data_IF_390206926818
#
_entry.id   IF_390206926818
#
_cell.length_a   1.000
_cell.length_b   1.000
_cell.length_c   1.000
_cell.angle_alpha   90.00
_cell.angle_beta   90.00
_cell.angle_gamma   90.00
#
_symmetry.space_group_name_H-M   'P 1'
#
loop_
_entity.id
_entity.type
_entity.pdbx_description
1 polymer ?
#
# COMPACT_ATOMS: atom_id res chain seq x y z
N UNK A 1 3.69 -9.88 -20.39
CA UNK A 1 3.10 -8.76 -19.53
C UNK A 1 4.14 -7.31 -19.82
N UNK A 2 4.08 -6.45 -20.48
CA UNK A 2 5.03 -5.37 -20.76
C UNK A 2 6.11 -4.72 -19.93
N UNK A 3 5.41 -4.74 -18.24
CA UNK A 3 5.63 -3.57 -17.52
C UNK A 3 5.29 -2.65 -17.47
N UNK A 4 4.26 -2.19 -18.21
CA UNK A 4 3.15 -1.22 -18.13
C UNK A 4 2.30 -1.43 -16.82
N UNK A 5 2.11 -0.46 -16.67
CA UNK A 5 0.63 -0.20 -15.38
C UNK A 5 -0.95 -0.57 -16.26
N UNK A 6 -1.21 -1.19 -15.16
CA UNK A 6 -2.36 -1.61 -15.47
C UNK A 6 -3.67 -0.49 -15.93
N UNK A 7 -4.76 -0.20 -16.52
CA UNK A 7 -5.58 0.86 -16.62
C UNK A 7 -6.24 1.19 -15.13
N UNK A 8 -6.74 2.04 -15.05
CA UNK A 8 -7.10 2.96 -14.19
C UNK A 8 -8.35 2.02 -13.65
N UNK A 9 -8.98 1.99 -13.87
CA UNK A 9 -10.49 1.29 -13.76
C UNK A 9 -9.90 -0.48 -13.26
N UNK A 10 -9.10 -1.05 -14.08
CA UNK A 10 -8.77 -2.30 -13.64
C UNK A 10 -7.86 -2.36 -11.87
N UNK A 11 -6.99 -1.33 -12.05
CA UNK A 11 -6.16 -0.56 -10.82
C UNK A 11 -7.29 -0.87 -9.77
N UNK A 12 -8.03 0.28 -10.31
CA UNK A 12 -9.23 0.73 -8.87
C UNK A 12 -10.11 -0.94 -8.15
N UNK A 13 -10.28 -1.43 -9.20
CA UNK A 13 -11.08 -2.90 -8.87
C UNK A 13 -10.46 -3.58 -7.92
N UNK A 14 -8.72 -4.03 -8.25
CA UNK A 14 -8.27 -4.72 -7.90
C UNK A 14 -8.03 -4.25 -6.19
N UNK A 15 -7.92 -3.12 -5.84
CA UNK A 15 -8.38 -2.70 -4.44
C UNK A 15 -9.37 -2.06 -3.75
N UNK A 16 -9.93 -2.08 -4.67
CA UNK A 16 -11.56 -1.86 -3.95
C UNK A 16 -12.41 -3.57 -3.54
N UNK A 17 -11.51 -4.25 -4.12
CA UNK A 17 -11.97 -6.08 -4.23
C UNK A 17 -11.51 -6.36 -2.78
N UNK A 18 -10.40 -6.02 -1.98
CA UNK A 18 -9.56 -5.50 -0.49
C UNK A 18 -10.57 -4.75 0.55
N UNK A 19 -11.20 -3.71 -0.54
CA UNK A 19 -12.01 -2.82 1.24
C UNK A 19 -10.84 -1.57 1.02
N UNK A 20 -10.19 -1.76 0.09
CA UNK A 20 -9.30 -0.03 0.05
C UNK A 20 -9.80 1.03 -1.04
N UNK A 21 -10.63 1.99 -0.59
CA UNK A 21 -11.25 2.87 -1.31
C UNK A 21 -10.54 4.30 -0.81
N UNK A 22 -10.65 5.33 -1.44
CA UNK A 22 -10.30 6.55 -1.53
C UNK A 22 -11.10 7.45 -0.34
N UNK A 23 -12.15 7.03 0.08
CA UNK A 23 -12.23 7.15 1.67
C UNK A 23 -11.65 6.95 2.74
N UNK A 24 -10.69 6.33 2.75
CA UNK A 24 -10.08 5.64 4.01
C UNK A 24 -8.77 6.67 3.77
N UNK A 25 -7.97 6.40 4.86
CA UNK A 25 -7.13 6.61 5.68
C UNK A 25 -5.98 5.16 5.33
N UNK A 26 -5.39 4.98 4.05
CA UNK A 26 -4.47 4.41 3.41
C UNK A 26 -2.80 4.51 4.11
N UNK A 27 -2.49 2.84 4.54
CA UNK A 27 -0.85 3.35 5.10
C UNK A 27 -0.33 1.64 4.18
N UNK A 28 0.67 2.08 3.33
CA UNK A 28 1.22 1.09 2.42
C UNK A 28 2.26 0.99 2.99
N UNK A 29 2.84 -0.21 3.21
CA UNK A 29 4.25 -1.28 3.89
C UNK A 29 4.42 -2.10 2.87
N UNK A 30 5.88 -2.80 3.25
CA UNK A 30 6.38 -4.05 2.96
C UNK A 30 7.28 -4.53 4.03
N UNK A 31 8.35 -4.51 3.55
CA UNK A 31 9.47 -4.99 4.24
C UNK A 31 10.80 -4.10 4.47
N UNK A 32 11.12 -2.56 3.69
CA UNK A 32 11.71 -1.60 3.63
C UNK A 32 11.37 -0.48 3.03
N UNK A 33 9.77 -0.42 2.51
CA UNK A 33 9.51 0.45 1.66
C UNK A 33 9.68 0.42 0.19
N UNK A 34 10.42 -0.32 0.00
CA UNK A 34 10.67 -0.16 -1.64
C UNK A 34 9.75 -0.69 -2.12
N UNK A 35 9.64 -1.82 -2.04
CA UNK A 35 7.73 -2.05 -2.75
C UNK A 35 6.55 -1.83 -2.57
N UNK A 36 6.37 -0.93 -0.83
CA UNK A 36 5.55 -0.41 -1.16
C UNK A 36 4.95 1.05 -1.89
N UNK A 37 6.43 1.53 -1.53
CA UNK A 37 6.16 2.58 -3.02
C UNK A 37 5.90 2.58 -4.44
N UNK A 38 5.36 1.20 -4.68
CA UNK A 38 5.26 1.61 -5.96
C UNK A 38 3.66 1.31 -5.98
N UNK A 39 3.14 0.57 -4.91
CA UNK A 39 1.76 0.79 -4.71
C UNK A 39 1.15 1.87 -3.78
N UNK A 40 1.93 2.60 -3.43
CA UNK A 40 1.56 3.82 -3.14
C UNK A 40 1.78 4.79 -3.81
N UNK A 41 2.09 5.21 -5.11
CA UNK A 41 2.45 5.77 -6.15
C UNK A 41 0.94 5.64 -7.14
N UNK A 42 0.73 4.35 -7.22
CA UNK A 42 -0.43 3.88 -7.75
C UNK A 42 -1.63 4.65 -7.31
N UNK A 43 -2.27 4.21 -5.56
CA UNK A 43 -2.88 4.64 -5.27
C UNK A 43 -2.88 6.35 -5.11
N UNK A 44 -1.80 7.33 -5.28
CA UNK A 44 -2.19 8.09 -4.94
C UNK A 44 -1.82 9.31 -6.32
N UNK A 45 -1.29 9.11 -7.07
CA UNK A 45 -1.17 9.63 -8.33
C UNK A 45 -2.47 8.81 -9.80
N UNK A 46 -2.15 7.83 -9.82
CA UNK A 46 -2.98 6.76 -10.85
C UNK A 46 -4.34 6.91 -10.54
N UNK A 47 -4.56 6.66 -9.29
CA UNK A 47 -6.01 6.44 -8.95
C UNK A 47 -6.93 7.53 -7.84
N UNK A 48 -5.65 8.59 -7.66
CA UNK A 48 -5.80 9.84 -6.74
C UNK A 48 -6.34 9.84 -5.05
N UNK A 49 -5.99 8.86 -4.64
CA UNK A 49 -6.08 8.56 -3.22
C UNK A 49 -5.61 10.24 -2.61
N UNK A 50 -6.21 10.91 -1.75
CA UNK A 50 -5.65 11.86 -0.79
C UNK A 50 -5.49 11.88 0.42
N UNK A 51 -5.62 10.50 0.93
CA UNK A 51 -4.71 10.26 2.84
C UNK A 51 -4.42 8.73 2.22
N UNK A 52 -3.00 8.90 1.30
CA UNK A 52 -2.60 7.86 1.72
C UNK A 52 -0.90 8.15 1.64
N UNK A 53 -0.11 7.44 2.60
CA UNK A 53 1.16 6.87 3.46
C UNK A 53 2.22 5.72 2.98
N UNK A 54 3.19 6.27 2.88
CA UNK A 54 4.12 5.16 2.64
C UNK A 54 5.05 4.74 4.24
N UNK A 55 4.73 3.63 4.69
CA UNK A 55 5.42 3.20 6.05
C UNK A 55 7.03 2.70 5.72
N UNK A 56 8.25 3.67 5.59
CA UNK A 56 8.85 3.45 5.17
C UNK A 56 10.14 2.27 6.14
N UNK A 57 9.39 2.19 7.32
CA UNK A 57 9.86 1.47 8.48
C UNK A 57 9.63 -0.04 8.12
N UNK A 58 8.42 0.16 7.80
CA UNK A 58 7.67 -1.53 7.33
C UNK A 58 8.20 -1.91 8.11
N UNK A 59 8.09 -3.80 7.84
CA UNK A 59 8.02 -4.82 8.47
C UNK A 59 9.73 -4.94 9.62
N UNK A 60 10.86 -4.46 8.67
CA UNK A 60 11.88 -4.26 9.11
C UNK A 60 11.98 -3.83 10.74
N UNK A 61 11.17 -2.29 10.91
CA UNK A 61 10.70 -1.43 11.81
C UNK A 61 10.41 -2.56 12.82
N UNK A 62 8.75 -2.75 12.22
CA UNK A 62 7.53 -2.91 12.91
C UNK A 62 7.90 -4.44 13.53
N UNK A 63 8.09 -5.22 12.88
CA UNK A 63 8.72 -6.63 13.17
C UNK A 63 9.97 -7.06 14.43
N UNK A 64 10.87 -5.83 14.82
CA UNK A 64 11.82 -5.00 15.60
C UNK A 64 11.54 -4.47 16.80
N UNK A 65 10.14 -4.03 16.77
CA UNK A 65 9.45 -3.16 17.77
C UNK A 65 9.20 -3.55 18.95
N UNK A 66 9.75 -3.58 20.07
CA UNK A 66 9.73 -4.83 21.72
C UNK A 66 8.35 -4.00 21.66
N UNK A 67 7.48 -4.70 22.24
CA UNK A 67 5.72 -4.64 22.55
C UNK A 67 4.72 -4.33 21.37
N UNK A 68 5.38 -3.96 20.01
CA UNK A 68 4.19 -3.85 18.90
C UNK A 68 3.32 -5.38 18.69
N UNK A 69 1.87 -5.08 19.00
CA UNK A 69 1.09 -6.09 18.47
C UNK A 69 0.99 -6.71 17.11
N UNK A 70 1.45 -7.93 16.47
CA UNK A 70 1.37 -8.77 15.61
C UNK A 70 0.57 -10.19 15.69
N UNK A 71 -0.16 -10.25 14.66
CA UNK A 71 -0.74 -10.75 14.43
C UNK A 71 -0.21 -11.81 13.27
N UNK A 72 0.23 -13.60 14.06
CA UNK A 72 0.58 -14.35 13.08
C UNK A 72 -0.62 -15.55 12.95
N UNK A 73 -0.51 -16.53 11.77
CA UNK A 73 -1.12 -17.20 11.25
C UNK A 73 -1.73 -18.48 12.41
#
# INVERSE_FOLDING_TARGET
EDGTFKSPDELAALYEAKGVTPDKDVIAYCRIGERSSHSWFVLRYLLGFKDVRNYDGSWTEWGNLVGAAVEKP
#
